data_IF_725456012564
#
_entry.id   IF_725456012564
#
_cell.length_a   1.000
_cell.length_b   1.000
_cell.length_c   1.000
_cell.angle_alpha   90.00
_cell.angle_beta   90.00
_cell.angle_gamma   90.00
#
_symmetry.space_group_name_H-M   'P 1'
#
loop_
_entity.id
_entity.type
_entity.pdbx_description
1 polymer ?
#
# COMPACT_ATOMS: atom_id res chain seq x y z
N UNK A 1 -13.88 -15.95 -4.62
CA UNK A 1 -14.40 -14.70 -4.10
C UNK A 1 -13.79 -13.34 -5.06
N UNK A 2 -14.45 -12.79 -5.21
CA UNK A 2 -13.47 -11.18 -5.80
C UNK A 2 -12.52 -10.50 -5.37
N UNK A 3 -11.57 -9.92 -5.36
CA UNK A 3 -11.02 -9.28 -4.45
C UNK A 3 -11.17 -8.04 -3.92
N UNK A 4 -11.18 -7.93 -2.81
CA UNK A 4 -11.48 -6.36 -2.18
C UNK A 4 -10.24 -5.48 -2.15
N UNK A 5 -10.52 -3.88 -2.86
CA UNK A 5 -9.48 -3.33 -2.63
C UNK A 5 -10.29 -1.95 -2.05
N UNK A 6 -9.53 -1.73 -1.04
CA UNK A 6 -9.81 0.07 -0.46
C UNK A 6 -9.37 1.02 -1.52
N UNK A 7 -9.87 2.26 -1.83
CA UNK A 7 -9.64 3.37 -2.82
C UNK A 7 -10.48 4.65 -2.42
N UNK A 8 -9.74 5.65 -1.87
CA UNK A 8 -10.59 6.66 -1.66
C UNK A 8 -11.61 6.68 -0.95
N UNK A 9 -11.66 5.78 0.28
CA UNK A 9 -12.74 6.21 1.24
C UNK A 9 -14.03 4.30 1.08
N UNK A 10 -13.65 3.71 0.13
CA UNK A 10 -14.29 3.16 -0.49
C UNK A 10 -13.78 1.77 -0.55
N UNK A 11 -14.58 0.54 -0.44
CA UNK A 11 -13.91 -0.85 -0.54
C UNK A 11 -14.54 -1.14 -1.64
N UNK A 12 -14.44 -2.35 -2.45
CA UNK A 12 -14.40 -2.31 -3.85
C UNK A 12 -14.02 -3.48 -4.46
N UNK A 13 -14.75 -4.10 -5.57
CA UNK A 13 -13.37 -5.16 -6.27
C UNK A 13 -12.59 -4.50 -6.95
N UNK A 14 -11.20 -5.50 -6.94
CA UNK A 14 -10.12 -5.23 -7.55
C UNK A 14 -10.67 -4.80 -9.22
N UNK A 15 -11.39 -5.42 -9.82
CA UNK A 15 -11.20 -5.04 -11.27
C UNK A 15 -12.47 -4.26 -11.70
N UNK A 16 -12.93 -3.06 -10.56
CA UNK A 16 -13.46 -2.05 -10.82
C UNK A 16 -12.68 -1.22 -10.98
N UNK A 17 -11.97 -0.22 -11.74
CA UNK A 17 -10.96 0.63 -12.37
C UNK A 17 -11.66 1.75 -11.53
N UNK A 18 -11.22 2.49 -10.20
CA UNK A 18 -11.28 3.46 -9.74
C UNK A 18 -10.45 4.39 -9.38
N UNK A 19 -9.24 4.50 -9.73
CA UNK A 19 -8.21 5.79 -9.85
C UNK A 19 -8.51 6.63 -11.38
N UNK A 20 -8.84 8.04 -10.43
CA UNK A 20 -8.82 9.42 -12.10
C UNK A 20 -7.38 8.55 -12.88
N UNK A 21 -7.29 9.20 -14.39
CA UNK A 21 -6.40 8.96 -14.74
C UNK A 21 -5.66 10.51 -15.07
N UNK A 22 -5.97 11.20 -14.35
CA UNK A 22 -5.45 12.87 -13.78
C UNK A 22 -4.73 12.52 -12.28
N UNK A 23 -4.50 11.32 -11.79
CA UNK A 23 -3.94 11.42 -10.52
C UNK A 23 -2.51 11.75 -10.80
N UNK A 24 -1.67 12.15 -9.95
CA UNK A 24 -0.42 12.47 -10.57
C UNK A 24 0.57 11.27 -10.14
N UNK A 25 -0.54 10.39 -8.94
CA UNK A 25 1.12 9.08 -9.04
C UNK A 25 0.86 8.37 -10.43
N UNK A 26 -0.33 8.25 -10.72
CA UNK A 26 -0.10 7.69 -12.30
C UNK A 26 0.60 8.57 -13.38
N UNK A 27 0.97 10.01 -13.54
CA UNK A 27 0.84 10.75 -14.43
C UNK A 27 2.29 10.86 -14.38
N UNK A 28 2.81 10.75 -12.70
CA UNK A 28 4.11 11.79 -12.40
C UNK A 28 5.36 10.57 -11.22
N UNK A 29 4.40 9.78 -11.22
CA UNK A 29 4.87 8.63 -10.04
C UNK A 29 4.86 9.56 -8.61
N UNK A 30 4.02 10.60 -8.57
CA UNK A 30 4.21 11.36 -7.29
C UNK A 30 2.96 11.13 -6.02
N UNK A 31 3.67 9.91 -5.46
CA UNK A 31 3.57 9.42 -4.21
C UNK A 31 4.98 8.32 -3.96
N UNK A 32 4.57 7.89 -2.91
CA UNK A 32 4.93 6.74 -1.74
C UNK A 32 4.18 5.33 -2.26
N UNK A 33 4.35 4.12 -1.42
CA UNK A 33 4.23 3.11 -1.44
C UNK A 33 4.73 1.96 -0.43
N UNK A 34 3.97 1.39 0.57
CA UNK A 34 4.23 0.27 1.04
C UNK A 34 4.14 -1.13 0.95
N UNK A 35 4.97 -2.19 1.11
CA UNK A 35 4.62 -3.77 0.93
C UNK A 35 4.71 -4.40 2.46
N UNK A 36 3.68 -4.52 2.78
CA UNK A 36 3.90 -5.11 4.84
C UNK A 36 3.41 -6.62 4.58
N UNK A 37 4.49 -7.52 4.87
CA UNK A 37 4.32 -8.83 4.95
C UNK A 37 3.00 -9.55 5.96
N UNK A 38 2.57 -10.40 5.55
CA UNK A 38 0.91 -10.75 6.29
C UNK A 38 0.90 -12.50 6.58
N UNK A 39 1.66 -12.99 8.12
CA UNK A 39 1.56 -14.03 8.43
C UNK A 39 1.01 -14.05 9.04
N UNK A 40 0.06 -15.28 9.48
CA UNK A 40 -1.35 -15.87 10.14
C UNK A 40 -2.28 -14.69 10.79
N UNK A 41 -2.64 -14.06 9.28
CA UNK A 41 -3.66 -13.14 9.77
C UNK A 41 -2.94 -11.31 10.05
N UNK A 42 -1.41 -11.46 10.53
CA UNK A 42 -1.04 -10.38 11.09
C UNK A 42 0.10 -10.06 10.83
N UNK A 43 0.06 -8.35 10.07
CA UNK A 43 1.35 -7.34 9.38
C UNK A 43 2.29 -7.52 10.16
N UNK A 44 3.37 -7.84 9.34
CA UNK A 44 5.25 -7.92 10.00
C UNK A 44 5.60 -6.65 10.47
N UNK A 45 5.82 -6.18 11.43
CA UNK A 45 7.05 -5.36 11.40
C UNK A 45 6.00 -3.66 10.84
N UNK A 46 4.49 -3.70 11.24
CA UNK A 46 3.34 -2.52 10.72
C UNK A 46 4.23 -1.22 11.19
N UNK A 47 4.34 -0.76 12.73
CA UNK A 47 4.84 0.22 12.83
C UNK A 47 5.98 1.23 12.23
N UNK A 48 7.28 -0.01 11.99
CA UNK A 48 8.57 0.30 11.44
C UNK A 48 7.99 0.65 9.87
N UNK A 49 7.04 -0.02 9.19
CA UNK A 49 6.79 0.31 8.05
C UNK A 49 5.87 1.75 8.07
N UNK A 50 4.67 2.26 9.16
CA UNK A 50 4.28 3.32 9.06
C UNK A 50 5.06 4.55 9.27
N UNK A 51 6.01 4.01 10.29
CA UNK A 51 7.26 5.46 10.38
C UNK A 51 8.35 5.10 9.03
N UNK A 52 8.63 4.68 8.52
CA UNK A 52 8.75 4.89 6.95
C UNK A 52 8.04 5.55 5.84
N UNK A 53 6.89 5.20 6.17
CA UNK A 53 5.94 5.83 4.95
C UNK A 53 5.53 6.89 5.58
N UNK A 54 5.41 7.05 6.98
CA UNK A 54 4.93 8.96 7.56
C UNK A 54 6.06 9.84 7.13
N UNK A 55 8.28 9.16 7.16
CA UNK A 55 8.57 9.86 6.89
C UNK A 55 8.83 10.22 4.90
N UNK A 56 8.49 9.23 4.35
CA UNK A 56 8.30 9.26 3.01
C UNK A 56 7.26 10.15 2.51
N UNK A 57 6.10 10.52 3.09
CA UNK A 57 5.48 11.27 2.72
C UNK A 57 5.83 12.79 2.96
N UNK A 58 6.46 12.80 4.06
CA UNK A 58 7.14 14.01 4.74
C UNK A 58 8.18 15.20 3.47
N UNK A 59 8.88 13.96 3.32
CA UNK A 59 10.01 14.41 1.92
C UNK A 59 9.50 14.74 0.74
N UNK A 60 8.59 14.41 0.92
CA UNK A 60 8.02 14.86 -0.53
C UNK A 60 6.74 15.70 -0.42
N UNK A 61 5.95 16.01 0.76
CA UNK A 61 5.18 17.13 1.37
C UNK A 61 4.04 16.87 1.04
N UNK A 62 3.42 15.45 1.20
CA UNK A 62 2.47 15.13 0.96
C UNK A 62 1.79 14.59 2.46
N UNK A 63 0.06 15.13 2.89
CA UNK A 63 -0.31 14.79 3.87
C UNK A 63 -0.97 13.30 3.72
N UNK A 64 -0.69 12.93 5.08
CA UNK A 64 -1.83 11.69 5.19
C UNK A 64 -3.33 11.95 5.34
N UNK A 65 -3.63 10.71 4.21
CA UNK A 65 -5.28 10.62 3.75
C UNK A 65 -6.30 10.81 4.76
N UNK A 66 -5.78 10.27 6.38
CA UNK A 66 -6.74 9.73 7.09
C UNK A 66 -5.59 9.67 8.67
N UNK A 67 -6.70 9.99 9.56
CA UNK A 67 -6.25 9.58 10.96
C UNK A 67 -5.48 8.11 11.38
N UNK A 68 -4.35 7.86 11.95
CA UNK A 68 -3.61 6.85 12.44
C UNK A 68 -4.73 5.36 12.34
N UNK A 69 -5.71 5.99 13.09
CA UNK A 69 -6.61 4.29 13.72
C UNK A 69 -7.89 4.37 13.04
N UNK A 70 -8.12 5.38 11.87
CA UNK A 70 -8.62 4.92 10.45
C UNK A 70 -7.48 4.18 9.79
N UNK A 71 -6.37 4.57 9.68
CA UNK A 71 -6.19 3.73 8.99
C UNK A 71 -5.43 2.18 8.96
N UNK A 72 -4.97 2.00 10.49
CA UNK A 72 -4.79 0.46 10.80
C UNK A 72 -6.53 0.05 10.57
N UNK A 73 -7.73 0.31 11.29
CA UNK A 73 -8.80 -0.17 10.75
C UNK A 73 -9.14 -0.51 9.49
N UNK A 74 -8.75 0.07 8.29
CA UNK A 74 -8.70 0.05 6.87
C UNK A 74 -8.31 -1.09 6.24
N UNK A 75 -6.78 -1.47 6.89
CA UNK A 75 -5.95 -2.08 6.58
C UNK A 75 -6.46 -3.84 7.39
N UNK A 76 -6.71 -3.85 8.74
CA UNK A 76 -7.72 -4.78 9.03
C UNK A 76 -8.78 -5.52 8.69
N UNK A 77 -9.51 -4.50 7.64
CA UNK A 77 -10.94 -4.71 7.23
C UNK A 77 -10.37 -4.99 5.59
N UNK A 78 -9.48 -4.51 4.85
CA UNK A 78 -9.21 -5.48 3.74
C UNK A 78 -8.67 -7.25 3.96
N UNK A 79 -7.87 -7.17 5.16
CA UNK A 79 -7.12 -8.52 5.39
C UNK A 79 -8.58 -9.41 5.36
N UNK A 80 -9.66 -8.95 6.50
CA UNK A 80 -10.73 -9.63 6.69
C UNK A 80 -11.66 -9.78 5.56
N UNK A 81 -11.53 -8.80 4.64
CA UNK A 81 -12.66 -9.34 3.70
C UNK A 81 -12.17 -10.15 2.68
N UNK A 82 -11.16 -9.79 2.25
CA UNK A 82 -9.92 -11.18 1.62
C UNK A 82 -9.67 -11.89 2.04
N UNK A 83 -9.98 -12.36 3.53
CA UNK A 83 -9.79 -13.93 4.39
C UNK A 83 -8.27 -13.78 4.11
N UNK A 84 -7.27 -13.00 4.20
CA UNK A 84 -5.89 -13.03 3.64
C UNK A 84 -5.44 -13.39 5.03
N UNK A 85 -4.44 -14.67 5.30
CA UNK A 85 -3.68 -15.44 6.05
C UNK A 85 -2.40 -15.13 5.73
N UNK A 86 -1.67 -15.54 4.89
CA UNK A 86 -0.62 -15.38 4.30
C UNK A 86 -0.48 -14.36 3.39
N UNK A 87 0.44 -13.51 3.05
CA UNK A 87 1.12 -12.67 2.01
C UNK A 87 1.71 -11.65 2.12
N UNK A 88 0.76 -10.15 1.52
CA UNK A 88 1.48 -9.06 1.63
C UNK A 88 0.30 -7.64 1.55
N UNK A 89 0.13 -6.98 2.26
CA UNK A 89 -0.58 -5.44 1.97
C UNK A 89 0.02 -4.60 1.37
N UNK A 90 -0.16 -4.06 -0.20
CA UNK A 90 0.23 -3.16 -0.77
C UNK A 90 -0.21 -1.71 -0.10
N UNK A 91 0.39 -0.64 -0.14
CA UNK A 91 -0.31 0.67 0.50
C UNK A 91 0.13 1.59 -0.35
N UNK A 92 -0.46 2.22 -1.31
CA UNK A 92 -0.02 3.45 -2.32
C UNK A 92 -0.78 4.84 -1.89
N UNK A 93 -0.02 5.82 -1.27
CA UNK A 93 -0.72 7.07 -1.62
C UNK A 93 0.00 8.38 -2.35
N UNK A 94 -0.68 8.59 -2.91
CA UNK A 94 -0.26 9.34 -4.26
C UNK A 94 -0.51 11.13 -3.48
N UNK A 95 -0.18 12.06 -4.28
CA UNK A 95 -0.39 13.56 -3.65
C UNK A 95 -1.73 13.76 -3.93
N UNK A 96 -2.83 12.92 -5.20
CA UNK A 96 -3.89 13.29 -5.61
C UNK A 96 -4.32 13.47 -6.51
N UNK A 97 -5.33 14.02 -7.75
CA UNK A 97 -5.93 14.07 -8.79
C UNK A 97 -5.74 15.65 -8.75
N UNK A 98 -5.25 16.19 -9.94
CA UNK A 98 -5.46 17.49 -10.45
C UNK A 98 -4.63 17.67 -11.95
N UNK A 99 -4.94 18.88 -12.90
CA UNK A 99 -4.68 18.84 -14.20
C UNK A 99 -3.48 18.41 -14.26
N UNK A 100 -3.18 18.32 -15.88
CA UNK A 100 -1.92 17.85 -15.69
C UNK A 100 -0.64 19.00 -15.68
N UNK A 101 0.19 18.96 -14.72
CA UNK A 101 0.87 20.14 -14.55
C UNK A 101 2.27 19.73 -14.35
N UNK A 102 3.25 20.48 -14.04
CA UNK A 102 4.23 19.84 -13.85
C UNK A 102 4.40 20.48 -12.10
N UNK A 103 3.94 21.45 -11.93
CA UNK A 103 3.57 22.14 -10.38
C UNK A 103 1.96 21.12 -10.04
N UNK A 104 1.93 21.47 -8.67
CA UNK A 104 1.09 21.10 -8.54
C UNK A 104 0.01 22.38 -7.30
N UNK A 105 -1.10 22.26 -7.39
CA UNK A 105 -1.48 23.09 -6.27
C UNK A 105 -1.31 23.23 -5.01
N UNK A 106 -1.35 23.63 -3.64
CA UNK A 106 -1.32 22.85 -2.54
C UNK A 106 -2.69 22.87 -1.76
N UNK A 107 -2.99 21.74 -1.18
CA UNK A 107 -4.19 21.23 -0.35
C UNK A 107 -4.66 20.17 -1.44
N UNK A 108 -4.21 19.72 -2.26
CA UNK A 108 -4.80 18.73 -3.17
C UNK A 108 -4.91 17.62 -2.01
N UNK A 109 -5.85 16.53 -1.82
CA UNK A 109 -6.24 16.08 -1.52
C UNK A 109 -5.70 14.29 -1.65
N UNK A 110 -4.88 14.02 -1.03
CA UNK A 110 -4.26 12.68 -1.50
C UNK A 110 -4.94 11.56 -1.88
N UNK A 111 -4.61 10.37 -2.74
CA UNK A 111 -5.66 9.59 -2.79
C UNK A 111 -4.72 8.21 -2.44
N UNK A 112 -5.84 7.01 -1.39
CA UNK A 112 -5.40 6.24 -0.85
C UNK A 112 -5.71 4.96 -1.11
N UNK A 113 -4.82 4.12 -1.93
CA UNK A 113 -5.13 2.54 -2.21
C UNK A 113 -4.32 1.70 -1.07
N UNK A 114 -5.64 0.59 -1.10
CA UNK A 114 -4.79 -0.62 -0.02
C UNK A 114 -5.38 -1.78 -0.96
N UNK A 115 -4.45 -2.66 -1.17
CA UNK A 115 -5.12 -4.04 -1.51
C UNK A 115 -4.23 -5.04 -0.60
N UNK A 116 -4.49 -6.38 -0.59
CA UNK A 116 -4.45 -7.61 -0.58
C UNK A 116 -3.75 -8.46 -1.37
N UNK A 117 -2.74 -9.18 -1.34
CA UNK A 117 -2.43 -10.09 -2.06
C UNK A 117 -2.12 -11.93 -1.35
N UNK A 118 -2.67 -12.57 -1.35
CA UNK A 118 -2.32 -13.98 -0.98
C UNK A 118 -1.23 -14.41 -1.58
N UNK A 119 -0.67 -15.22 -0.56
CA UNK A 119 0.64 -16.05 -1.02
C UNK A 119 0.23 -17.47 -1.00
N UNK A 120 0.93 -17.84 -2.02
CA UNK A 120 0.78 -20.00 -1.47
C UNK A 120 1.58 -19.76 -0.83
N UNK A 121 1.05 -20.68 0.25
CA UNK A 121 1.84 -20.79 1.54
C UNK A 121 3.02 -21.78 0.76
N UNK A 122 3.79 -21.75 0.76
CA UNK A 122 5.13 -23.03 0.01
C UNK A 122 5.59 -24.12 1.03
N UNK A 123 4.81 -24.96 0.61
CA UNK A 123 4.97 -26.27 1.78
C UNK A 123 5.95 -26.89 1.56
N UNK A 124 6.80 -26.07 0.82
CA UNK A 124 8.38 -26.66 0.88
C UNK A 124 9.09 -26.16 1.35
N UNK A 125 9.05 -25.21 2.57
CA UNK A 125 9.87 -24.85 3.46
C UNK A 125 10.63 -25.50 4.37
N UNK A 126 10.68 -27.21 4.19
CA UNK A 126 11.09 -27.98 4.47
C UNK A 126 12.53 -28.01 3.74
N UNK A 127 12.77 -27.60 2.59
CA UNK A 127 13.70 -27.76 1.59
C UNK A 127 14.22 -26.46 1.30
N UNK A 128 14.81 -25.48 2.04
CA UNK A 128 15.18 -24.05 2.14
C UNK A 128 16.69 -24.85 1.71
N UNK A 129 17.23 -24.84 0.20
CA UNK A 129 18.47 -24.81 -0.35
C UNK A 129 18.96 -23.28 0.27
N UNK A 130 20.09 -22.98 0.78
CA UNK A 130 20.59 -21.53 1.40
C UNK A 130 20.83 -21.13 -0.39
N UNK A 131 20.33 -19.37 0.13
CA UNK A 131 21.20 -19.18 -1.30
C UNK A 131 22.44 -18.51 -1.14
N UNK A 132 23.23 -18.41 -2.26
CA UNK A 132 24.27 -17.13 -2.50
C UNK A 132 24.45 -16.00 -2.34
N UNK A 133 24.31 -15.49 -1.45
CA UNK A 133 24.47 -13.75 -1.28
C UNK A 133 25.90 -12.60 -1.38
N UNK A 134 26.05 -11.81 -2.08
CA UNK A 134 27.09 -11.07 -1.54
C UNK A 134 26.53 -9.78 -1.14
N UNK A 135 27.08 -9.35 0.32
CA UNK A 135 27.11 -7.64 0.51
C UNK A 135 27.58 -6.99 -0.43
N UNK A 136 27.06 -5.58 -1.37
CA UNK A 136 27.82 -4.36 -1.97
C UNK A 136 27.31 -3.17 -0.90
N UNK A 137 28.12 -2.14 -1.34
CA UNK A 137 27.83 -0.83 -0.80
C UNK A 137 27.09 -0.11 -1.17
N UNK A 138 26.20 0.72 -0.66
CA UNK A 138 24.96 1.29 -1.05
C UNK A 138 25.08 2.56 -1.59
#
# INVERSE_FOLDING_TARGET
MPKIAFVNGSYQTINKPSIKIEDRGFQFADGVYEVIALTNGVLIDLNFHLDRLNRSLREINIEWPTAKEAFNAICAEVIRRNRLVHGSLYIQITRGVSARDFSYPKGLKPSLIIYGRQSQKNQNLTKIEGVKVISTQD
#
